data_IF_761623984447
#
_entry.id   IF_761623984447
#
_cell.length_a   1.000
_cell.length_b   1.000
_cell.length_c   1.000
_cell.angle_alpha   90.00
_cell.angle_beta   90.00
_cell.angle_gamma   90.00
#
_symmetry.space_group_name_H-M   'P 1'
#
loop_
_entity.id
_entity.type
_entity.pdbx_description
1 polymer ?
#
# COMPACT_ATOMS: atom_id res chain seq x y z
N UNK A 1 9.10 40.82 -21.33
CA UNK A 1 8.87 40.26 -20.33
C UNK A 1 9.08 39.30 -19.50
N UNK A 2 9.54 39.37 -18.27
CA UNK A 2 9.99 38.74 -17.11
C UNK A 2 9.91 37.18 -17.54
N UNK A 3 11.26 36.80 -17.90
CA UNK A 3 11.69 35.24 -17.07
C UNK A 3 11.85 35.08 -15.75
N UNK A 4 10.97 33.92 -15.10
CA UNK A 4 10.89 33.15 -14.11
C UNK A 4 10.99 31.99 -13.76
N UNK A 5 12.40 31.80 -13.74
CA UNK A 5 13.39 30.53 -13.11
C UNK A 5 13.25 30.51 -11.88
N UNK A 6 12.23 29.14 -11.55
CA UNK A 6 12.28 28.61 -10.06
C UNK A 6 12.64 27.88 -9.80
N UNK A 7 13.72 28.17 -8.68
CA UNK A 7 15.25 26.90 -8.01
C UNK A 7 14.30 26.25 -7.31
N UNK A 8 15.54 25.09 -7.77
CA UNK A 8 14.99 23.70 -6.75
C UNK A 8 15.99 23.55 -5.16
N UNK A 9 15.45 23.55 -4.36
CA UNK A 9 15.78 23.38 -3.16
C UNK A 9 16.38 21.98 -2.58
N UNK A 10 17.55 21.38 -2.85
CA UNK A 10 18.02 20.12 -2.59
C UNK A 10 18.57 20.67 -0.65
N UNK A 11 18.02 20.06 0.14
CA UNK A 11 18.61 19.82 1.54
C UNK A 11 19.56 18.85 1.86
N UNK A 12 20.29 18.40 1.61
CA UNK A 12 21.36 17.41 2.18
C UNK A 12 22.34 17.23 3.32
N UNK A 13 22.10 17.00 4.34
CA UNK A 13 22.42 16.84 5.33
C UNK A 13 21.80 15.60 6.59
N UNK A 14 22.38 14.90 7.05
CA UNK A 14 23.94 14.27 7.41
C UNK A 14 23.45 13.04 8.05
N UNK A 15 24.60 11.88 8.05
CA UNK A 15 24.45 10.63 8.51
C UNK A 15 25.30 10.71 9.69
N UNK A 16 25.48 10.55 10.52
CA UNK A 16 26.07 10.36 11.87
C UNK A 16 26.52 9.27 11.81
N UNK A 17 27.84 8.11 11.44
CA UNK A 17 27.88 7.42 12.26
C UNK A 17 28.73 7.40 13.66
N UNK A 18 28.11 6.59 14.51
CA UNK A 18 28.90 6.44 15.74
C UNK A 18 28.87 5.06 16.20
N UNK A 19 29.63 4.41 15.56
CA UNK A 19 30.15 3.82 16.36
C UNK A 19 30.99 3.09 18.01
N UNK A 20 30.40 2.66 18.59
CA UNK A 20 30.46 2.27 19.54
C UNK A 20 31.19 0.88 20.38
N UNK A 21 32.39 1.01 20.53
CA UNK A 21 32.79 -0.68 20.94
C UNK A 21 32.22 -1.07 22.44
N UNK A 22 31.97 -2.53 22.00
CA UNK A 22 31.64 -3.10 23.66
C UNK A 22 32.85 -3.95 24.55
N UNK A 23 32.59 -3.41 25.55
CA UNK A 23 33.87 -3.65 26.52
C UNK A 23 32.90 -3.33 28.26
N UNK A 24 32.67 -4.38 29.01
CA UNK A 24 32.66 -4.29 30.26
C UNK A 24 31.33 -4.79 30.95
N UNK A 25 30.97 -6.11 31.27
CA UNK A 25 29.58 -6.66 32.20
C UNK A 25 29.75 -6.32 33.29
N UNK A 26 29.00 -5.50 34.23
CA UNK A 26 28.71 -5.87 35.18
C UNK A 26 27.28 -5.54 35.78
N UNK A 27 26.30 -6.32 35.98
CA UNK A 27 25.36 -6.90 36.73
C UNK A 27 23.85 -5.59 36.33
N UNK A 28 23.22 -5.21 35.35
CA UNK A 28 22.08 -4.13 35.47
C UNK A 28 20.91 -4.75 35.07
N UNK A 29 19.85 -4.18 35.90
CA UNK A 29 18.10 -4.70 35.11
C UNK A 29 17.91 -4.46 33.84
N UNK A 30 16.87 -5.24 33.54
CA UNK A 30 16.49 -5.29 32.22
C UNK A 30 16.37 -3.73 31.92
N UNK A 31 17.16 -3.29 31.10
CA UNK A 31 16.17 -1.53 30.70
C UNK A 31 15.09 -1.63 29.94
N UNK A 32 14.02 -0.91 30.69
CA UNK A 32 12.70 -1.05 29.72
C UNK A 32 12.98 -0.45 28.17
N UNK A 33 12.91 -1.03 27.10
CA UNK A 33 13.48 -0.84 26.18
C UNK A 33 12.40 -0.13 25.54
N UNK A 34 12.36 0.80 24.79
CA UNK A 34 11.02 1.86 24.37
C UNK A 34 11.43 1.85 22.91
N UNK A 35 10.36 1.15 22.55
CA UNK A 35 10.21 1.55 20.64
C UNK A 35 9.13 2.85 20.07
N UNK A 36 10.21 3.68 19.48
CA UNK A 36 9.16 4.92 18.81
C UNK A 36 8.44 4.95 18.10
N UNK A 37 7.51 5.67 17.76
CA UNK A 37 6.20 4.68 17.00
C UNK A 37 5.70 6.08 17.05
N UNK A 38 4.88 6.32 15.49
CA UNK A 38 4.40 7.38 14.86
C UNK A 38 3.13 7.18 14.31
N UNK A 39 1.86 7.35 15.19
CA UNK A 39 0.67 7.36 15.08
C UNK A 39 -0.08 8.44 15.15
N UNK A 40 -0.88 8.02 13.76
CA UNK A 40 -2.02 9.53 13.54
C UNK A 40 -1.01 11.07 13.59
N UNK A 41 0.47 10.68 12.92
CA UNK A 41 1.27 11.86 12.78
C UNK A 41 2.00 12.47 14.60
N UNK A 42 1.42 11.88 15.36
CA UNK A 42 1.94 11.81 17.20
C UNK A 42 3.19 10.71 17.39
N UNK A 43 4.41 11.20 17.65
CA UNK A 43 5.68 10.41 17.76
C UNK A 43 5.44 10.00 19.13
N UNK A 44 5.61 8.99 19.55
CA UNK A 44 5.04 8.28 21.45
C UNK A 44 6.74 7.12 21.65
N UNK A 45 7.09 7.26 22.48
CA UNK A 45 8.00 6.35 22.67
C UNK A 45 6.90 4.72 23.62
N UNK A 46 7.03 4.14 23.23
CA UNK A 46 6.23 2.75 23.84
C UNK A 46 7.09 1.54 24.21
N UNK A 47 7.00 1.56 25.30
CA UNK A 47 7.33 -0.30 26.13
C UNK A 47 7.65 -1.12 25.12
N UNK A 48 8.65 -1.88 24.76
CA UNK A 48 8.21 -3.04 23.48
C UNK A 48 7.52 -4.58 23.81
N UNK A 49 7.30 -4.56 24.71
CA UNK A 49 6.85 -5.47 25.29
C UNK A 49 5.10 -5.34 24.94
N UNK A 50 4.90 -4.11 25.29
CA UNK A 50 3.34 -3.69 25.11
C UNK A 50 3.17 -3.42 23.06
N UNK A 51 4.50 -3.81 22.54
CA UNK A 51 4.50 -3.81 21.24
C UNK A 51 4.56 -5.39 20.37
N UNK A 52 5.18 -6.07 21.18
CA UNK A 52 5.42 -7.90 20.70
C UNK A 52 4.29 -8.36 21.83
N UNK A 53 4.23 -8.72 22.68
CA UNK A 53 3.08 -9.18 23.70
C UNK A 53 1.48 -8.92 23.80
N UNK A 54 0.89 -9.90 22.99
CA UNK A 54 -0.63 -9.63 23.24
C UNK A 54 -1.30 -9.43 23.87
N UNK A 55 -1.04 -10.50 25.57
CA UNK A 55 -1.07 -10.63 26.47
C UNK A 55 -0.94 -9.16 27.69
N UNK A 56 0.18 -8.81 27.16
CA UNK A 56 0.32 -7.18 27.77
C UNK A 56 -0.59 -6.42 27.18
N UNK A 57 -0.57 -6.08 26.02
CA UNK A 57 -1.26 -5.02 25.57
C UNK A 57 -3.01 -5.61 25.40
N UNK A 58 -3.49 -6.87 25.75
CA UNK A 58 -4.95 -6.87 25.89
C UNK A 58 -5.11 -6.70 27.67
N UNK A 59 -4.27 -6.69 28.13
CA UNK A 59 -4.68 -6.15 29.96
C UNK A 59 -3.99 -4.91 29.56
N UNK A 60 -3.35 -4.25 29.39
CA UNK A 60 -3.05 -3.08 29.01
C UNK A 60 -4.36 -1.75 29.07
N UNK A 61 -4.72 -3.09 27.20
CA UNK A 61 -6.16 -2.32 27.02
C UNK A 61 -7.32 -2.81 27.21
N UNK A 62 -7.81 -2.66 28.60
CA UNK A 62 -8.58 -3.44 29.16
C UNK A 62 -9.62 -2.64 30.06
N UNK A 63 -11.38 -3.04 30.16
CA UNK A 63 -11.86 -2.45 31.06
C UNK A 63 -11.75 -2.23 32.05
N UNK A 64 -10.77 -2.74 33.01
CA UNK A 64 -10.13 -2.27 33.74
C UNK A 64 -9.54 -1.04 34.20
N UNK A 65 -8.24 -1.26 33.23
CA UNK A 65 -7.53 0.02 32.79
C UNK A 65 -8.58 1.09 32.38
N UNK A 66 -9.65 1.15 31.91
CA UNK A 66 -10.35 1.64 31.21
C UNK A 66 -10.90 2.43 32.60
N UNK A 67 -11.57 1.80 33.67
CA UNK A 67 -12.17 2.33 34.81
C UNK A 67 -10.82 2.79 35.96
N UNK A 68 -10.23 2.49 35.76
CA UNK A 68 -9.02 2.97 36.66
C UNK A 68 -8.87 4.38 36.75
N UNK A 69 -8.95 5.11 35.25
CA UNK A 69 -8.99 6.60 34.82
C UNK A 69 -9.82 7.55 35.51
N UNK A 70 -9.13 8.59 35.58
CA UNK A 70 -10.26 9.65 36.09
C UNK A 70 -11.37 10.12 35.16
N UNK A 71 -12.30 10.76 35.83
CA UNK A 71 -13.41 10.86 35.11
C UNK A 71 -12.88 12.09 33.61
N UNK A 72 -12.42 12.96 33.82
CA UNK A 72 -11.76 14.42 33.26
C UNK A 72 -11.03 13.63 31.91
N UNK A 73 -10.30 12.31 32.26
CA UNK A 73 -9.98 11.55 31.54
C UNK A 73 -10.64 10.69 30.13
N UNK A 74 -11.73 10.13 30.99
CA UNK A 74 -12.44 9.16 30.06
C UNK A 74 -13.56 10.43 29.65
N UNK A 75 -14.08 11.10 30.08
CA UNK A 75 -14.62 12.75 29.67
C UNK A 75 -13.66 13.31 28.38
N UNK A 76 -12.51 13.36 28.32
CA UNK A 76 -11.53 13.48 27.22
C UNK A 76 -11.59 12.55 26.29
N UNK A 77 -11.23 11.46 26.39
CA UNK A 77 -10.94 10.40 25.56
C UNK A 77 -12.68 10.06 24.64
N UNK A 78 -13.73 10.20 25.16
CA UNK A 78 -15.11 9.81 25.08
C UNK A 78 -15.42 11.50 23.45
N UNK A 79 -14.47 12.18 23.42
CA UNK A 79 -14.69 13.09 22.04
C UNK A 79 -13.88 12.81 21.06
N UNK A 80 -13.15 11.21 20.92
CA UNK A 80 -12.40 10.58 19.69
C UNK A 80 -13.56 9.60 19.53
N UNK A 81 -14.66 9.08 20.37
CA UNK A 81 -15.39 8.32 19.93
C UNK A 81 -16.44 8.28 18.81
N UNK A 82 -17.47 8.24 17.95
CA UNK A 82 -17.94 8.78 17.25
C UNK A 82 -18.91 9.55 17.90
N UNK A 83 -20.15 10.42 16.96
CA UNK A 83 -20.86 10.71 17.59
C UNK A 83 -22.48 10.27 17.15
N UNK A 84 -23.04 9.73 17.94
CA UNK A 84 -24.74 9.33 17.51
C UNK A 84 -25.77 10.26 17.64
N UNK A 85 -26.49 10.45 16.94
CA UNK A 85 -27.88 11.57 16.77
C UNK A 85 -28.82 11.09 17.94
N UNK A 86 -28.81 9.83 18.78
CA UNK A 86 -29.71 9.33 19.54
C UNK A 86 -28.86 8.53 20.97
N UNK A 87 -29.04 9.09 22.13
CA UNK A 87 -28.31 8.55 23.57
C UNK A 87 -26.99 8.46 23.49
N UNK A 88 -26.26 9.22 23.09
CA UNK A 88 -25.12 9.56 22.47
C UNK A 88 -24.11 8.84 23.74
N UNK A 89 -24.28 9.45 24.64
CA UNK A 89 -23.89 8.83 26.11
C UNK A 89 -23.84 7.44 26.28
N UNK A 90 -24.78 6.95 25.73
CA UNK A 90 -25.23 5.55 26.01
C UNK A 90 -24.46 4.97 25.28
N UNK A 91 -24.65 4.81 23.83
CA UNK A 91 -24.15 3.97 22.66
C UNK A 91 -22.17 4.92 22.66
N UNK A 92 -22.14 5.67 23.44
CA UNK A 92 -20.66 5.67 23.55
C UNK A 92 -19.91 4.58 24.72
N UNK A 93 -20.68 4.67 25.59
CA UNK A 93 -20.43 4.09 26.86
C UNK A 93 -20.29 2.44 26.10
N UNK A 94 -21.35 1.85 25.32
CA UNK A 94 -21.66 0.86 24.46
C UNK A 94 -20.42 0.40 23.82
N UNK A 95 -19.96 1.43 23.06
CA UNK A 95 -18.66 1.08 22.17
C UNK A 95 -17.64 1.51 22.75
N UNK A 96 -17.02 1.70 23.95
CA UNK A 96 -16.11 1.81 25.13
C UNK A 96 -16.30 0.24 25.05
N UNK A 97 -17.24 -0.28 25.73
CA UNK A 97 -17.28 -1.76 26.06
C UNK A 97 -16.78 -2.52 25.39
N UNK A 98 -17.36 -2.48 23.99
CA UNK A 98 -17.03 -3.29 22.53
C UNK A 98 -15.60 -3.28 22.39
N UNK A 99 -15.09 -1.97 22.38
CA UNK A 99 -14.17 -1.95 22.40
C UNK A 99 -12.69 -2.56 22.79
N UNK A 100 -12.72 -2.27 23.83
CA UNK A 100 -11.99 -3.68 25.10
C UNK A 100 -12.53 -4.77 25.55
N UNK A 101 -13.71 -5.21 24.49
CA UNK A 101 -13.80 -6.35 24.87
C UNK A 101 -13.16 -7.10 23.56
N UNK A 102 -12.89 -6.17 22.57
CA UNK A 102 -11.95 -6.65 21.24
C UNK A 102 -12.73 -7.41 20.52
N UNK A 103 -14.46 -6.64 20.67
CA UNK A 103 -15.44 -7.16 19.70
C UNK A 103 -15.29 -6.19 18.13
N UNK A 104 -15.48 -7.12 16.94
CA UNK A 104 -15.25 -6.53 15.49
C UNK A 104 -16.22 -5.49 15.23
N UNK A 105 -15.61 -4.77 14.80
CA UNK A 105 -16.67 -3.31 14.49
C UNK A 105 -17.37 -3.26 13.01
N UNK A 106 -15.76 -3.81 12.13
CA UNK A 106 -15.98 -3.35 10.78
C UNK A 106 -14.81 -4.83 9.87
N UNK A 107 -15.66 -5.69 10.11
CA UNK A 107 -15.09 -6.96 10.15
C UNK A 107 -14.27 -7.19 10.87
N UNK A 108 -13.60 -6.98 11.54
CA UNK A 108 -12.32 -6.82 12.54
C UNK A 108 -12.59 -6.47 13.59
N UNK A 109 -11.54 -6.48 15.10
CA UNK A 109 -11.55 -5.56 15.85
C UNK A 109 -10.45 -4.39 15.54
N UNK A 110 -10.51 -3.26 15.89
CA UNK A 110 -9.96 -2.20 15.84
C UNK A 110 -8.79 -2.49 16.61
N UNK A 111 -8.50 -3.17 18.35
CA UNK A 111 -7.41 -3.04 19.17
C UNK A 111 -6.81 -4.41 18.19
N UNK A 112 -6.88 -5.39 17.78
CA UNK A 112 -6.45 -6.23 17.46
C UNK A 112 -5.75 -5.88 15.89
N UNK A 113 -6.48 -5.07 14.74
CA UNK A 113 -5.92 -4.75 14.09
C UNK A 113 -4.42 -3.56 14.33
N UNK A 114 -5.13 -2.41 15.52
CA UNK A 114 -3.94 -2.14 16.36
C UNK A 114 -2.31 -2.65 16.85
N UNK A 115 -2.83 -3.75 16.93
CA UNK A 115 -1.77 -4.82 18.05
C UNK A 115 -0.81 -5.33 16.26
N UNK A 116 -1.52 -6.33 15.66
CA UNK A 116 -1.17 -6.54 14.42
C UNK A 116 -0.17 -5.71 13.53
N UNK A 117 -0.61 -4.47 13.52
CA UNK A 117 0.20 -3.40 12.87
C UNK A 117 1.06 -2.66 13.84
N UNK A 118 1.39 -2.61 15.06
CA UNK A 118 2.60 -2.32 16.02
C UNK A 118 3.45 -3.97 15.78
N UNK A 119 3.18 -5.07 16.27
CA UNK A 119 4.06 -5.84 15.91
C UNK A 119 4.45 -6.32 14.64
N UNK A 120 4.07 -5.57 13.26
CA UNK A 120 4.43 -5.29 12.26
C UNK A 120 5.59 -4.49 12.05
N UNK A 121 5.75 -3.92 13.04
CA UNK A 121 6.13 -2.56 13.22
C UNK A 121 5.64 -1.12 12.09
N UNK A 122 4.71 -1.34 11.71
CA UNK A 122 3.82 -0.15 10.49
C UNK A 122 3.79 1.02 11.07
N UNK A 123 3.92 1.11 12.51
CA UNK A 123 4.23 2.09 13.72
C UNK A 123 5.65 3.00 13.52
N UNK A 124 6.41 1.67 12.84
CA UNK A 124 7.85 2.34 13.31
C UNK A 124 7.81 4.14 12.19
N UNK A 125 8.90 5.41 12.86
CA UNK A 125 8.87 6.47 12.62
C UNK A 125 9.07 6.65 11.03
N UNK A 126 10.04 5.84 10.37
CA UNK A 126 10.79 5.63 9.11
C UNK A 126 9.65 4.83 8.23
N UNK A 127 9.06 3.58 8.53
CA UNK A 127 7.76 3.08 8.13
C UNK A 127 6.82 4.03 7.57
N UNK A 128 6.23 4.28 8.40
CA UNK A 128 5.49 5.53 8.78
C UNK A 128 5.56 6.81 7.69
N UNK A 129 6.00 6.86 7.60
CA UNK A 129 6.49 7.70 6.77
C UNK A 129 6.92 7.60 5.15
N UNK A 130 7.83 6.23 4.85
CA UNK A 130 7.76 5.70 3.65
C UNK A 130 6.21 5.63 3.52
N UNK A 131 4.95 4.61 3.56
CA UNK A 131 4.04 4.90 3.77
C UNK A 131 2.89 5.95 3.28
N UNK A 132 3.50 6.94 3.61
CA UNK A 132 2.55 7.95 3.80
C UNK A 132 3.43 8.68 2.37
N UNK A 133 4.58 8.69 1.86
CA UNK A 133 4.75 8.64 0.79
C UNK A 133 4.22 7.93 -0.95
N UNK A 134 4.34 6.79 -0.65
CA UNK A 134 3.28 5.36 -1.00
C UNK A 134 2.44 6.00 -1.45
N UNK A 135 1.27 6.35 -0.82
CA UNK A 135 -0.05 6.78 -0.39
C UNK A 135 -0.15 7.96 -1.70
N UNK A 136 0.51 8.84 -1.49
CA UNK A 136 0.65 10.33 -2.36
C UNK A 136 0.99 9.43 -3.59
N UNK A 137 2.31 8.83 -3.59
CA UNK A 137 2.42 8.42 -5.18
C UNK A 137 1.52 7.76 -5.83
N UNK A 138 0.80 6.74 -5.24
CA UNK A 138 -0.44 5.83 -5.80
C UNK A 138 -1.73 7.11 -6.54
N UNK A 139 -1.72 7.96 -5.30
CA UNK A 139 -2.71 8.49 -5.62
C UNK A 139 -2.49 9.88 -6.65
N UNK A 140 -1.58 10.07 -6.95
CA UNK A 140 -0.78 10.60 -7.98
C UNK A 140 -0.76 9.68 -9.28
N UNK A 141 -0.56 8.72 -9.38
CA UNK A 141 -0.74 7.52 -10.37
C UNK A 141 -2.09 7.77 -10.56
N UNK A 142 -2.94 7.10 -9.83
CA UNK A 142 -4.43 7.10 -10.55
C UNK A 142 -4.89 8.09 -10.97
N UNK A 143 -4.49 9.72 -10.63
CA UNK A 143 -5.17 10.70 -11.25
C UNK A 143 -4.78 10.67 -12.44
N UNK A 144 -3.47 10.11 -12.87
CA UNK A 144 -2.68 9.93 -14.48
C UNK A 144 -3.65 8.66 -14.92
N UNK A 145 -3.75 7.91 -14.40
CA UNK A 145 -4.35 6.51 -14.99
C UNK A 145 -5.98 7.14 -15.10
N UNK A 146 -6.45 7.65 -14.89
CA UNK A 146 -7.77 7.94 -15.02
C UNK A 146 -7.83 9.32 -16.33
N UNK A 147 -6.74 10.21 -16.47
CA UNK A 147 -6.34 10.65 -17.50
C UNK A 147 -6.20 10.62 -18.62
N UNK A 148 -5.05 9.65 -18.81
CA UNK A 148 -5.18 8.42 -19.42
C UNK A 148 -5.94 7.54 -20.36
N UNK A 149 -7.15 7.30 -19.64
CA UNK A 149 -8.01 6.43 -19.46
C UNK A 149 -9.32 7.10 -20.40
N UNK A 150 -9.65 8.16 -20.07
CA UNK A 150 -10.34 9.02 -20.68
C UNK A 150 -9.66 9.58 -21.53
N UNK A 151 -8.75 10.48 -21.94
CA UNK A 151 -8.02 10.92 -23.57
C UNK A 151 -7.93 9.25 -24.61
N UNK A 152 -8.34 8.37 -24.30
CA UNK A 152 -8.05 6.53 -25.11
C UNK A 152 -9.92 7.06 -25.32
N UNK A 153 -10.47 6.71 -24.35
CA UNK A 153 -12.01 6.46 -24.62
C UNK A 153 -12.62 7.76 -25.23
N UNK A 154 -12.34 8.92 -25.24
CA UNK A 154 -12.87 9.85 -26.16
C UNK A 154 -12.89 9.65 -27.71
N UNK A 155 -12.17 9.72 -28.07
CA UNK A 155 -11.82 9.60 -29.19
C UNK A 155 -13.23 8.26 -29.81
N UNK A 156 -13.21 7.29 -28.94
CA UNK A 156 -14.07 6.16 -29.17
C UNK A 156 -15.36 6.01 -29.33
N UNK A 157 -16.01 6.81 -28.26
CA UNK A 157 -16.67 7.71 -28.08
C UNK A 157 -17.28 8.31 -29.72
N UNK A 158 -16.43 9.42 -29.53
CA UNK A 158 -16.97 10.55 -30.60
C UNK A 158 -17.05 9.96 -32.32
N UNK A 159 -16.07 8.67 -32.68
CA UNK A 159 -16.43 7.78 -33.74
C UNK A 159 -17.68 7.11 -33.23
N UNK A 160 -18.07 6.59 -32.58
CA UNK A 160 -18.83 5.56 -32.77
C UNK A 160 -20.08 6.19 -32.53
N UNK A 161 -20.06 7.82 -31.86
CA UNK A 161 -21.67 8.84 -31.68
C UNK A 161 -21.48 9.25 -33.81
N UNK A 162 -20.36 9.67 -34.18
CA UNK A 162 -20.51 10.08 -35.31
C UNK A 162 -20.90 9.22 -36.58
N UNK A 163 -20.39 7.60 -36.85
CA UNK A 163 -20.87 6.88 -37.13
C UNK A 163 -22.47 6.56 -36.68
N UNK A 164 -23.12 6.75 -35.64
CA UNK A 164 -24.27 6.35 -35.31
C UNK A 164 -25.33 7.39 -36.37
N UNK A 165 -25.06 9.02 -35.96
CA UNK A 165 -25.40 10.31 -36.87
C UNK A 165 -25.45 9.72 -38.53
N UNK A 166 -24.30 9.63 -39.26
CA UNK A 166 -24.07 9.02 -40.03
C UNK A 166 -25.45 8.63 -40.85
N UNK A 167 -25.58 7.61 -40.16
CA UNK A 167 -26.48 5.98 -40.63
C UNK A 167 -27.51 6.87 -40.25
N UNK A 168 -27.98 7.64 -39.54
CA UNK A 168 -29.17 7.88 -39.30
C UNK A 168 -29.80 8.67 -40.08
N UNK A 169 -28.57 9.99 -40.55
CA UNK A 169 -28.83 10.96 -41.68
C UNK A 169 -28.79 10.62 -42.99
N UNK A 170 -28.21 9.35 -43.28
CA UNK A 170 -28.38 8.64 -44.68
C UNK A 170 -30.46 7.55 -44.60
N UNK A 171 -30.29 7.15 -43.13
CA UNK A 171 -32.06 6.69 -43.73
C UNK A 171 -33.40 7.70 -43.86
N UNK A 172 -34.32 6.59 -44.34
CA UNK A 172 -35.35 7.32 -44.55
C UNK A 172 -36.24 7.41 -43.61
N UNK A 173 -37.16 8.59 -43.10
CA UNK A 173 -37.66 8.89 -42.40
C UNK A 173 -38.34 7.60 -41.86
N UNK A 174 -38.28 7.07 -40.29
CA UNK A 174 -38.75 5.86 -40.21
C UNK A 174 -37.96 4.98 -39.08
N UNK A 175 -37.79 3.51 -38.50
CA UNK A 175 -37.05 3.44 -37.83
C UNK A 175 -35.41 3.00 -38.02
N UNK A 176 -34.83 3.31 -37.16
CA UNK A 176 -33.82 3.20 -37.13
C UNK A 176 -32.88 2.28 -37.97
N UNK A 177 -31.58 2.01 -38.65
CA UNK A 177 -31.16 1.12 -39.32
C UNK A 177 -30.13 0.44 -38.79
N UNK A 178 -30.46 -0.96 -38.46
CA UNK A 178 -29.48 -1.73 -38.30
C UNK A 178 -27.86 -1.04 -38.29
N UNK A 179 -26.89 -0.73 -37.21
CA UNK A 179 -25.69 -0.22 -37.78
C UNK A 179 -24.85 -1.97 -38.02
N UNK A 180 -23.92 -1.79 -38.90
CA UNK A 180 -22.93 -2.82 -38.72
C UNK A 180 -22.60 -2.72 -38.08
N UNK A 181 -22.04 -4.20 -37.34
CA UNK A 181 -20.67 -4.17 -36.35
C UNK A 181 -19.00 -4.09 -37.23
N UNK A 182 -18.67 -3.18 -35.81
CA UNK A 182 -17.12 -2.57 -36.67
C UNK A 182 -16.66 -3.94 -36.38
N UNK A 183 -15.64 -4.39 -37.21
CA UNK A 183 -14.69 -5.67 -37.22
C UNK A 183 -13.84 -5.38 -35.28
N UNK A 184 -14.11 -6.44 -34.51
CA UNK A 184 -13.52 -6.16 -33.22
C UNK A 184 -12.20 -5.49 -32.98
N UNK A 185 -11.79 -3.91 -32.29
CA UNK A 185 -10.58 -3.85 -32.36
C UNK A 185 -9.56 -4.88 -32.47
N UNK A 186 -8.64 -4.90 -33.18
CA UNK A 186 -7.03 -5.54 -32.90
C UNK A 186 -6.64 -5.10 -31.38
N UNK A 187 -7.28 -6.22 -30.05
CA UNK A 187 -6.52 -6.19 -28.82
C UNK A 187 -5.63 -5.63 -28.91
N UNK A 188 -4.74 -4.85 -28.12
CA UNK A 188 -3.86 -4.38 -27.74
C UNK A 188 -3.29 -6.23 -26.82
N UNK A 189 -2.86 -6.62 -27.14
CA UNK A 189 -2.20 -8.16 -27.26
C UNK A 189 -1.15 -7.54 -26.05
N UNK A 190 -1.87 -7.50 -24.88
CA UNK A 190 -0.74 -6.93 -23.75
C UNK A 190 0.37 -8.08 -23.74
N UNK A 191 1.76 -7.69 -23.87
CA UNK A 191 3.00 -8.14 -24.27
C UNK A 191 3.31 -9.11 -22.64
N UNK A 192 2.30 -9.44 -21.96
CA UNK A 192 2.44 -9.92 -20.83
C UNK A 192 2.37 -11.33 -20.70
N UNK A 193 4.18 -11.25 -20.60
CA UNK A 193 4.84 -12.89 -20.68
C UNK A 193 4.23 -13.35 -19.66
N UNK A 194 3.34 -14.44 -19.63
CA UNK A 194 2.76 -15.10 -18.45
C UNK A 194 3.93 -15.34 -17.52
N UNK A 195 3.67 -15.44 -16.12
CA UNK A 195 4.71 -15.48 -14.70
C UNK A 195 5.91 -16.83 -15.08
N UNK A 196 5.52 -17.28 -15.86
CA UNK A 196 6.25 -19.09 -15.55
C UNK A 196 7.31 -18.21 -17.10
N UNK A 197 6.72 -17.85 -17.95
CA UNK A 197 7.80 -17.37 -19.08
C UNK A 197 8.71 -16.14 -18.57
N UNK A 198 8.43 -15.53 -17.97
CA UNK A 198 9.19 -14.13 -17.13
C UNK A 198 10.42 -15.18 -16.18
N UNK A 199 9.87 -16.06 -15.46
CA UNK A 199 10.75 -17.00 -14.67
C UNK A 199 12.05 -17.74 -15.06
N UNK A 200 11.50 -18.14 -16.18
CA UNK A 200 12.52 -19.06 -16.79
C UNK A 200 13.53 -18.05 -17.33
N UNK A 201 12.57 -16.87 -18.33
CA UNK A 201 13.54 -15.84 -18.96
C UNK A 201 14.44 -15.54 -17.65
N UNK A 202 14.23 -15.35 -16.45
CA UNK A 202 15.72 -14.36 -15.34
C UNK A 202 16.05 -15.38 -14.79
N UNK A 203 15.63 -17.20 -14.69
CA UNK A 203 16.18 -18.38 -15.09
C UNK A 203 18.20 -18.42 -15.58
N UNK A 204 17.66 -18.25 -16.90
CA UNK A 204 18.40 -18.47 -17.78
C UNK A 204 19.39 -17.18 -17.91
N UNK A 205 18.96 -16.09 -17.99
CA UNK A 205 19.26 -15.10 -17.34
C UNK A 205 20.83 -14.78 -16.67
N UNK A 206 20.03 -15.46 -15.23
CA UNK A 206 21.10 -15.00 -13.90
C UNK A 206 22.21 -16.37 -14.14
N UNK A 207 21.57 -17.85 -14.68
CA UNK A 207 23.23 -18.56 -15.31
C UNK A 207 23.98 -18.24 -15.94
N UNK A 208 23.34 -17.44 -17.25
CA UNK A 208 24.51 -17.16 -18.02
C UNK A 208 25.02 -15.62 -17.46
N UNK A 209 25.08 -14.98 -16.21
CA UNK A 209 25.57 -13.88 -15.49
C UNK A 209 26.27 -14.64 -15.11
N UNK A 210 26.39 -15.80 -14.19
CA UNK A 210 27.26 -16.69 -13.02
C UNK A 210 27.81 -17.46 -14.48
N UNK A 211 27.88 -18.03 -15.34
CA UNK A 211 28.94 -18.28 -16.50
C UNK A 211 29.34 -16.86 -17.07
N UNK A 212 29.26 -15.98 -16.86
CA UNK A 212 30.32 -15.02 -17.60
C UNK A 212 31.46 -14.58 -16.91
N UNK A 213 30.85 -14.60 -15.36
CA UNK A 213 31.94 -14.48 -14.07
C UNK A 213 32.86 -15.44 -13.53
N UNK A 214 32.09 -16.92 -13.80
CA UNK A 214 33.29 -18.05 -13.35
C UNK A 214 33.24 -18.98 -14.27
N UNK A 215 33.12 -18.95 -15.20
CA UNK A 215 33.31 -19.82 -16.45
C UNK A 215 32.69 -21.08 -16.18
N UNK A 216 32.38 -22.11 -17.35
CA UNK A 216 31.83 -23.19 -17.23
C UNK A 216 31.14 -23.67 -18.31
N UNK A 217 30.92 -24.77 -18.10
CA UNK A 217 30.32 -25.62 -19.73
C UNK A 217 28.42 -25.78 -19.47
N UNK A 218 27.92 -25.80 -20.55
CA UNK A 218 26.38 -25.91 -20.29
C UNK A 218 25.99 -27.50 -20.53
N UNK A 219 25.83 -27.39 -18.59
CA UNK A 219 25.25 -28.43 -17.98
C UNK A 219 23.58 -28.92 -18.40
N UNK A 220 23.29 -29.65 -18.69
CA UNK A 220 21.60 -30.35 -18.51
C UNK A 220 21.06 -29.74 -17.36
N UNK A 221 19.43 -28.69 -18.15
CA UNK A 221 18.46 -28.43 -16.63
C UNK A 221 17.48 -29.27 -16.66
N UNK A 222 17.79 -29.88 -15.49
CA UNK A 222 16.00 -30.59 -15.04
C UNK A 222 14.66 -29.78 -15.49
N UNK A 223 15.37 -28.60 -14.52
CA UNK A 223 13.84 -27.57 -14.16
C UNK A 223 13.52 -27.26 -15.82
N UNK A 224 13.84 -26.69 -17.05
CA UNK A 224 13.73 -26.62 -18.27
C UNK A 224 14.37 -27.24 -19.46
N UNK A 225 13.90 -28.07 -19.67
CA UNK A 225 14.69 -29.22 -20.77
C UNK A 225 14.27 -28.69 -21.96
N UNK A 226 13.36 -27.56 -22.20
CA UNK A 226 13.15 -27.03 -23.21
C UNK A 226 14.28 -26.12 -23.82
N UNK A 227 15.24 -25.61 -22.74
CA UNK A 227 16.25 -24.85 -22.90
C UNK A 227 15.76 -23.24 -22.27
N UNK A 228 16.75 -22.21 -22.84
CA UNK A 228 16.07 -20.72 -23.06
C UNK A 228 15.29 -20.44 -24.11
N UNK A 229 14.43 -19.22 -23.03
CA UNK A 229 13.30 -19.30 -24.24
C UNK A 229 13.61 -18.22 -25.79
N UNK A 230 13.03 -18.50 -27.05
CA UNK A 230 13.30 -18.29 -28.09
C UNK A 230 13.40 -16.72 -28.21
N UNK A 231 14.70 -16.16 -28.21
CA UNK A 231 14.86 -14.67 -28.66
C UNK A 231 14.48 -14.40 -30.01
N UNK A 232 13.24 -13.91 -30.35
CA UNK A 232 12.49 -13.00 -31.47
C UNK A 232 14.06 -12.29 -31.50
N UNK A 233 14.78 -12.47 -31.99
CA UNK A 233 16.02 -11.26 -33.02
C UNK A 233 14.86 -10.93 -34.04
N UNK A 234 14.22 -9.59 -33.73
CA UNK A 234 13.85 -8.69 -35.01
C UNK A 234 15.00 -8.40 -35.75
N UNK A 235 15.25 -8.83 -36.93
CA UNK A 235 15.97 -8.55 -38.05
C UNK A 235 15.59 -6.87 -38.50
#
# INVERSE_FOLDING_TARGET
MADKAESEHSDSSESSSSSSESAGGSSEGEEEVMEPVTILGHTLELPQELCEDYGVFKEFFSMKTWDSLSDEHKEHLKQFLPSFPENDDEEKEKTVKMLFNFEPFHFTSPLDDFFSNLRQGNYRPDIAKMRKFLMKARAKQQKHKIKAYYAKLLPEVLLSRERLLAAAKAAPPGPVPALQLLPPKPSSKSNYKPLYMRARQRYFEELSAIRSEVGGEESEDDNYPEGPPEQYIRK
#
